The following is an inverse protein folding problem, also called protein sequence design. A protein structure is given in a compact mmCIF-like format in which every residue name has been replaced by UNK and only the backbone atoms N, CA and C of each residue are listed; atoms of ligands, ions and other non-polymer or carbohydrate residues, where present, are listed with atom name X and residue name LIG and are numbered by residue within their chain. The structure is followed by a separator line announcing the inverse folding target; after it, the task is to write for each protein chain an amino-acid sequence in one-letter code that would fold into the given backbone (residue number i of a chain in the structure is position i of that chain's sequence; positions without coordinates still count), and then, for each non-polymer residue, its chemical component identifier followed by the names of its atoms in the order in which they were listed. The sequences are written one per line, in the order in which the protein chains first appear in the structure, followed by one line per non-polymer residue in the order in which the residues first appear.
data_IF_402617148226
#
_entry.id   IF_402617148226
#
_cell.length_a   1.000
_cell.length_b   1.000
_cell.length_c   1.000
_cell.angle_alpha   90.00
_cell.angle_beta   90.00
_cell.angle_gamma   90.00
#
_symmetry.space_group_name_H-M   'P 1'
#
loop_
_entity.id
_entity.type
_entity.pdbx_description
1 polymer ?
#
# COMPACT_ATOMS: atom_id res chain seq x y z
N UNK A 1 4.58 14.93 -42.07
CA UNK A 1 4.69 13.89 -43.37
C UNK A 1 4.55 12.83 -42.80
N UNK A 2 4.00 11.67 -43.29
CA UNK A 2 3.77 10.55 -42.93
C UNK A 2 5.12 9.29 -43.31
N UNK A 3 5.92 8.76 -42.74
CA UNK A 3 7.40 8.24 -43.08
C UNK A 3 6.78 7.11 -43.71
N UNK A 4 7.05 6.38 -45.02
CA UNK A 4 6.92 5.05 -45.45
C UNK A 4 7.40 3.94 -45.00
N UNK A 5 6.87 3.08 -44.62
CA UNK A 5 7.50 1.61 -44.04
C UNK A 5 7.36 0.44 -44.92
N UNK A 6 7.89 -0.37 -45.08
CA UNK A 6 7.97 -1.86 -46.09
C UNK A 6 7.83 -2.24 -44.78
N UNK A 7 6.99 -3.91 -44.85
CA UNK A 7 7.06 -4.81 -43.78
C UNK A 7 6.34 -5.79 -44.77
N UNK A 8 6.93 -7.27 -44.55
CA UNK A 8 6.18 -7.93 -44.80
C UNK A 8 5.27 -8.87 -44.02
N UNK A 9 4.22 -9.40 -44.52
CA UNK A 9 3.07 -10.19 -43.77
C UNK A 9 3.41 -11.62 -44.56
N UNK A 10 2.76 -12.31 -43.74
CA UNK A 10 2.53 -13.61 -43.85
C UNK A 10 1.18 -13.60 -45.03
N UNK A 11 1.22 -14.59 -45.72
CA UNK A 11 -0.06 -14.63 -46.75
C UNK A 11 -1.77 -14.62 -45.93
N UNK A 12 -1.88 -15.69 -45.05
CA UNK A 12 -2.74 -15.64 -44.59
C UNK A 12 -3.15 -14.02 -44.10
N UNK A 13 -2.41 -13.20 -43.30
CA UNK A 13 -2.81 -12.13 -42.88
C UNK A 13 -2.78 -10.83 -43.68
N UNK A 14 -1.60 -10.81 -44.59
CA UNK A 14 -1.95 -10.27 -46.49
C UNK A 14 -3.43 -10.64 -46.59
N UNK A 15 -4.20 -11.58 -46.77
CA UNK A 15 -5.58 -11.91 -47.23
C UNK A 15 -6.65 -11.69 -46.30
N UNK A 16 -6.33 -11.42 -44.94
CA UNK A 16 -7.11 -11.00 -43.91
C UNK A 16 -6.93 -9.15 -43.92
N UNK A 17 -6.01 -8.52 -44.29
CA UNK A 17 -5.86 -7.22 -43.80
C UNK A 17 -6.35 -6.37 -45.30
N UNK A 18 -6.55 -7.31 -46.48
CA UNK A 18 -6.59 -7.32 -48.15
C UNK A 18 -8.64 -7.26 -48.29
N UNK A 19 -9.40 -8.11 -47.22
CA UNK A 19 -10.62 -8.52 -46.69
C UNK A 19 -10.74 -7.03 -46.14
N UNK A 20 -10.08 -6.70 -44.91
CA UNK A 20 -10.76 -5.82 -43.86
C UNK A 20 -10.53 -4.49 -44.72
N UNK A 21 -9.68 -4.12 -46.16
CA UNK A 21 -9.58 -3.05 -46.51
C UNK A 21 -10.23 -3.04 -47.76
N UNK A 22 -11.60 -3.73 -47.88
CA UNK A 22 -12.34 -3.66 -48.99
C UNK A 22 -13.56 -3.11 -48.61
N UNK A 23 -13.74 -2.98 -47.37
CA UNK A 23 -15.00 -2.23 -46.88
C UNK A 23 -14.42 -0.38 -47.07
N UNK A 24 -15.95 0.17 -47.74
CA UNK A 24 -15.76 1.60 -47.81
C UNK A 24 -15.21 2.72 -46.52
N UNK A 25 -14.02 3.37 -47.13
CA UNK A 25 -13.93 4.29 -46.23
C UNK A 25 -12.68 4.01 -45.62
N UNK A 26 -11.94 2.51 -45.03
CA UNK A 26 -10.65 2.44 -45.02
C UNK A 26 -9.54 2.42 -45.74
N UNK A 27 -8.42 2.28 -45.40
CA UNK A 27 -7.17 1.73 -46.23
C UNK A 27 -6.01 0.68 -45.33
N UNK A 28 -5.38 0.53 -46.21
CA UNK A 28 -4.68 -0.96 -45.48
C UNK A 28 -3.67 -0.26 -44.38
N UNK A 29 -3.15 0.87 -44.80
CA UNK A 29 -2.28 2.02 -43.62
C UNK A 29 -2.75 2.64 -42.35
N UNK A 30 -4.38 2.70 -42.53
CA UNK A 30 -4.84 3.43 -41.63
C UNK A 30 -5.18 2.17 -40.42
N UNK A 31 -5.75 1.04 -40.55
CA UNK A 31 -5.76 -0.31 -40.51
C UNK A 31 -4.82 -0.67 -39.26
N UNK A 32 -3.63 -0.73 -40.11
CA UNK A 32 -2.58 -0.77 -39.72
C UNK A 32 -1.85 -0.28 -38.92
N UNK A 33 -2.06 1.75 -38.79
CA UNK A 33 -1.88 2.17 -37.98
C UNK A 33 -2.40 2.19 -36.81
N UNK A 34 -3.68 2.09 -37.00
CA UNK A 34 -4.93 1.51 -35.74
C UNK A 34 -4.62 0.18 -34.97
N UNK A 35 -4.33 -0.52 -35.53
CA UNK A 35 -3.53 -1.73 -34.41
C UNK A 35 -2.51 -1.80 -33.73
N UNK A 36 -1.65 -0.85 -34.57
CA UNK A 36 -0.39 -0.90 -33.78
C UNK A 36 -0.33 0.36 -32.45
N UNK A 37 -1.29 1.02 -32.78
CA UNK A 37 -1.47 2.00 -31.50
C UNK A 37 -2.50 1.34 -30.03
N UNK A 38 -3.47 0.22 -30.48
CA UNK A 38 -3.95 -0.33 -29.88
C UNK A 38 -2.90 -1.18 -29.41
N UNK A 39 -1.88 -1.71 -30.02
CA UNK A 39 -1.34 -2.69 -29.69
C UNK A 39 -0.21 -2.10 -28.86
N UNK A 40 0.38 -1.22 -29.11
CA UNK A 40 1.21 0.00 -28.25
C UNK A 40 0.71 0.32 -26.66
N UNK A 41 -0.94 0.77 -26.95
CA UNK A 41 -1.04 1.26 -26.02
C UNK A 41 -0.97 0.09 -25.10
N UNK A 42 -1.67 -0.96 -25.26
CA UNK A 42 -2.58 -2.19 -24.54
C UNK A 42 -0.42 -2.71 -23.52
N UNK A 43 0.31 -2.71 -24.48
CA UNK A 43 1.81 -3.06 -23.63
C UNK A 43 2.01 -2.18 -22.92
N UNK A 44 1.59 -0.79 -23.16
CA UNK A 44 2.24 0.37 -21.91
C UNK A 44 1.15 -0.26 -20.58
N UNK A 45 -0.49 -0.53 -20.85
CA UNK A 45 -0.86 -0.47 -20.11
C UNK A 45 -0.27 -2.08 -18.92
N UNK A 46 0.02 -2.71 -19.78
CA UNK A 46 0.09 -4.25 -18.84
C UNK A 46 1.66 -4.01 -18.38
N UNK A 47 2.29 -3.07 -18.82
CA UNK A 47 3.32 -2.64 -17.94
C UNK A 47 2.77 -1.90 -16.75
N UNK A 48 2.14 -0.80 -17.03
CA UNK A 48 1.97 -0.59 -15.78
C UNK A 48 0.58 -0.81 -14.78
N UNK A 49 -0.19 -2.15 -15.08
CA UNK A 49 -0.76 -3.09 -14.50
C UNK A 49 0.12 -3.74 -13.38
N UNK A 50 1.34 -4.68 -14.49
CA UNK A 50 2.41 -5.32 -13.16
C UNK A 50 2.71 -4.37 -12.51
N UNK A 51 3.54 -3.53 -12.66
CA UNK A 51 4.16 -2.19 -11.68
C UNK A 51 3.11 -2.10 -10.54
N UNK A 52 1.51 -2.00 -10.97
CA UNK A 52 0.64 -1.42 -9.87
C UNK A 52 0.58 -3.21 -8.88
N UNK A 53 0.18 -3.84 -9.61
CA UNK A 53 0.57 -5.46 -9.31
C UNK A 53 1.17 -5.81 -7.83
N UNK A 54 3.00 -5.40 -8.46
CA UNK A 54 3.35 -5.32 -7.44
C UNK A 54 3.98 -4.68 -5.96
N UNK A 55 3.49 -3.05 -6.27
CA UNK A 55 3.30 -1.95 -5.25
C UNK A 55 1.78 -2.67 -4.60
N UNK A 56 0.73 -3.16 -4.55
CA UNK A 56 -0.16 -3.92 -4.25
C UNK A 56 0.35 -5.09 -3.79
N UNK A 57 0.67 -6.06 -4.00
CA UNK A 57 1.52 -7.30 -3.04
C UNK A 57 1.88 -6.37 -2.03
N UNK A 58 3.25 -5.76 -2.26
CA UNK A 58 3.83 -5.09 -1.02
C UNK A 58 3.09 -4.43 -0.31
N UNK A 59 2.04 -3.66 -0.42
CA UNK A 59 1.13 -3.24 0.74
C UNK A 59 0.44 -4.22 1.28
N UNK A 60 -0.10 -4.99 0.88
CA UNK A 60 -0.92 -6.40 1.31
C UNK A 60 0.18 -7.21 2.65
N UNK A 61 1.10 -6.92 2.27
CA UNK A 61 2.37 -7.93 3.07
C UNK A 61 2.72 -7.10 4.34
N UNK A 62 2.44 -5.45 4.30
CA UNK A 62 2.55 -4.17 4.99
C UNK A 62 1.42 -3.93 5.84
N UNK A 63 0.39 -4.35 5.38
CA UNK A 63 -0.69 -4.35 6.34
C UNK A 63 -0.80 -5.27 6.74
N UNK A 64 -0.71 -6.87 6.36
CA UNK A 64 -0.34 -7.82 7.11
C UNK A 64 0.36 -8.16 8.43
N UNK A 65 1.48 -7.28 8.21
CA UNK A 65 2.60 -7.12 9.27
C UNK A 65 2.25 -5.89 10.12
N UNK A 66 1.20 -5.04 10.02
CA UNK A 66 0.71 -4.01 10.80
C UNK A 66 -0.27 -4.77 11.49
N UNK A 67 -1.18 -5.80 11.18
CA UNK A 67 -2.28 -6.84 11.51
C UNK A 67 -1.92 -7.35 12.70
N UNK A 68 -0.45 -7.93 12.71
CA UNK A 68 0.11 -8.77 13.45
C UNK A 68 0.93 -8.17 14.60
N UNK A 69 1.42 -6.90 14.39
CA UNK A 69 1.96 -5.93 15.16
C UNK A 69 0.56 -5.29 16.40
N UNK A 70 -0.37 -5.19 15.77
CA UNK A 70 -1.19 -4.61 16.31
C UNK A 70 -2.24 -5.90 17.24
N UNK A 71 -2.27 -6.75 16.93
CA UNK A 71 -2.67 -8.08 17.26
C UNK A 71 -2.07 -8.42 18.92
N UNK A 72 -0.49 -8.50 18.83
CA UNK A 72 0.63 -8.16 19.91
C UNK A 72 0.47 -7.35 21.03
N UNK A 73 -0.12 -6.08 20.27
CA UNK A 73 0.38 -4.61 21.15
C UNK A 73 -1.57 -4.94 22.04
N UNK A 74 -2.60 -5.41 21.25
CA UNK A 74 -3.83 -6.26 21.95
C UNK A 74 -3.51 -7.10 23.15
N UNK A 75 -2.87 -8.16 23.01
CA UNK A 75 -2.69 -8.52 24.09
C UNK A 75 -1.51 -7.71 25.02
N UNK A 76 -0.72 -7.88 24.41
CA UNK A 76 0.32 -7.17 25.69
C UNK A 76 -0.73 -6.05 26.99
N UNK A 77 -1.48 -5.51 26.17
CA UNK A 77 -2.38 -4.40 26.94
C UNK A 77 -3.32 -4.94 27.62
N UNK A 78 -4.27 -6.32 27.09
CA UNK A 78 -4.64 -7.04 28.29
C UNK A 78 -4.15 -7.57 29.17
N UNK A 79 -3.19 -8.28 28.77
CA UNK A 79 -2.23 -8.86 29.80
C UNK A 79 -1.87 -7.77 30.90
N UNK A 80 -1.23 -5.94 30.75
CA UNK A 80 -0.59 -5.21 31.57
C UNK A 80 -2.16 -5.05 32.05
N UNK A 81 -3.67 -4.34 31.61
CA UNK A 81 -4.53 -4.04 32.49
C UNK A 81 -4.78 -5.60 33.57
N UNK A 82 -4.87 -6.72 33.06
CA UNK A 82 -5.04 -7.61 34.03
C UNK A 82 -4.06 -8.06 35.06
N UNK A 83 -2.78 -7.47 35.16
CA UNK A 83 -1.87 -7.36 35.93
C UNK A 83 -2.20 -6.03 36.79
N UNK A 84 -1.92 -5.37 36.10
CA UNK A 84 -2.55 -3.92 37.10
C UNK A 84 -3.56 -4.11 37.89
N UNK A 85 -5.05 -4.62 37.09
CA UNK A 85 -6.23 -4.65 38.21
C UNK A 85 -5.69 -6.13 39.50
N UNK A 86 -4.46 -7.16 39.20
CA UNK A 86 -4.44 -8.06 40.19
C UNK A 86 -3.48 -7.77 41.35
N UNK A 87 -2.32 -6.64 40.86
CA UNK A 87 -1.31 -6.68 41.54
C UNK A 87 -1.74 -5.18 42.49
N UNK A 88 -2.51 -4.07 41.57
CA UNK A 88 -3.01 -3.02 42.77
C UNK A 88 -3.70 -3.36 44.00
N UNK A 89 -3.29 -3.86 44.63
CA UNK A 89 -4.19 -3.87 46.34
C UNK A 89 -5.35 -2.55 45.99
N UNK A 90 -6.45 -3.08 46.61
CA UNK A 90 -7.38 -1.77 46.40
C UNK A 90 -6.99 -0.76 47.43
N UNK A 91 -6.42 0.31 46.78
CA UNK A 91 -5.87 1.52 47.33
C UNK A 91 -7.54 2.25 48.03
N UNK A 92 -7.18 2.68 48.86
CA UNK A 92 -8.87 3.85 49.71
C UNK A 92 -8.94 4.00 48.15
N UNK A 93 -10.62 4.53 48.26
CA UNK A 93 -10.83 5.04 47.12
C UNK A 93 -10.11 6.55 47.08
N UNK A 94 -9.38 6.87 45.65
CA UNK A 94 -8.75 7.84 45.46
C UNK A 94 -9.61 9.09 45.70
N UNK A 95 -9.26 10.36 46.35
CA UNK A 95 -9.98 11.57 46.90
C UNK A 95 -9.68 12.34 45.77
N UNK A 96 -10.73 13.14 45.70
CA UNK A 96 -10.86 13.72 44.15
C UNK A 96 -9.27 14.06 43.50
N UNK A 97 -8.29 14.92 44.61
CA UNK A 97 -6.89 15.07 44.19
C UNK A 97 -5.91 14.22 43.13
N UNK A 98 -6.20 13.25 44.51
CA UNK A 98 -5.57 12.09 43.73
C UNK A 98 -5.73 11.38 42.47
N UNK A 99 -7.55 11.32 42.18
CA UNK A 99 -8.08 11.28 40.11
C UNK A 99 -7.34 12.73 40.07
N UNK A 100 -7.44 13.71 40.16
CA UNK A 100 -7.64 14.90 39.64
C UNK A 100 -5.91 14.58 38.92
N UNK A 101 -4.98 14.36 39.59
CA UNK A 101 -3.74 13.90 39.27
C UNK A 101 -3.54 12.79 38.44
N UNK A 102 -3.93 11.93 38.77
CA UNK A 102 -3.98 10.72 37.86
C UNK A 102 -4.50 11.10 36.40
N UNK A 103 -5.58 11.94 36.40
CA UNK A 103 -6.15 12.36 35.08
C UNK A 103 -4.96 13.59 34.37
N UNK A 104 -4.15 14.09 35.38
CA UNK A 104 -3.39 15.05 34.40
C UNK A 104 -2.85 14.27 34.12
N UNK A 105 -1.58 12.77 34.71
CA UNK A 105 -0.88 12.50 34.17
C UNK A 105 -1.17 11.75 32.84
N UNK A 106 -1.91 11.08 33.12
CA UNK A 106 -2.86 10.31 31.74
C UNK A 106 -2.81 11.47 30.57
N UNK A 107 -2.91 12.55 31.01
CA UNK A 107 -3.04 13.85 29.48
C UNK A 107 -1.49 14.04 28.61
N UNK A 108 -1.02 13.97 29.90
CA UNK A 108 0.31 14.32 29.46
C UNK A 108 0.79 13.03 28.80
N UNK A 109 0.91 11.70 29.51
CA UNK A 109 1.59 10.43 28.28
C UNK A 109 0.89 10.45 27.14
N UNK A 110 -0.64 10.64 26.61
CA UNK A 110 -1.16 11.26 25.67
C UNK A 110 -0.74 11.61 24.56
N UNK A 111 -0.92 13.17 25.71
CA UNK A 111 0.23 14.26 24.61
C UNK A 111 1.48 13.85 24.00
N UNK A 112 2.48 13.30 25.24
CA UNK A 112 3.78 12.48 24.42
C UNK A 112 3.41 11.38 23.67
N UNK A 113 2.96 10.39 23.59
CA UNK A 113 2.92 9.35 22.67
C UNK A 113 2.08 10.14 21.47
N UNK A 114 1.66 10.94 20.91
CA UNK A 114 0.98 11.80 20.05
C UNK A 114 2.04 12.47 19.36
N UNK A 115 2.94 13.28 20.20
CA UNK A 115 4.11 13.45 19.69
C UNK A 115 5.25 12.66 19.24
N UNK A 116 5.06 11.35 19.45
CA UNK A 116 6.26 10.54 18.85
C UNK A 116 5.33 9.66 17.58
N UNK A 117 4.24 9.32 17.96
CA UNK A 117 3.67 8.96 16.67
C UNK A 117 3.66 10.17 15.17
N UNK A 118 3.67 11.35 15.52
CA UNK A 118 3.97 12.40 14.34
C UNK A 118 5.27 12.30 14.35
N UNK A 119 5.94 11.67 14.81
CA UNK A 119 7.76 11.39 14.74
C UNK A 119 8.19 10.97 13.32
N UNK A 120 8.78 11.19 12.40
CA UNK A 120 9.03 10.30 11.31
C UNK A 120 9.79 8.91 11.38
N UNK A 121 10.44 8.60 12.70
CA UNK A 121 11.04 7.51 13.03
C UNK A 121 10.51 6.28 13.97
N UNK A 122 10.31 5.27 13.82
CA UNK A 122 9.61 4.38 14.46
C UNK A 122 10.46 3.90 15.93
N UNK A 123 10.78 4.46 16.71
CA UNK A 123 11.69 4.40 18.10
C UNK A 123 11.60 3.17 18.90
N UNK A 124 10.64 2.23 18.63
CA UNK A 124 10.01 1.31 19.13
C UNK A 124 10.86 -0.60 18.63
N UNK A 125 11.83 0.41 18.04
CA UNK A 125 12.65 -0.83 16.88
C UNK A 125 14.33 -0.39 17.31
N UNK A 126 14.72 0.38 18.46
CA UNK A 126 16.36 0.90 18.56
C UNK A 126 16.37 0.37 20.22
N UNK A 127 16.07 -0.42 20.32
CA UNK A 127 17.01 -0.89 21.81
C UNK A 127 17.73 -1.95 21.16
N UNK A 128 18.78 -1.97 20.85
CA UNK A 128 19.86 -3.26 20.43
C UNK A 128 20.35 -2.93 20.33
N UNK A 129 21.66 -2.10 21.05
CA UNK A 129 23.43 -2.00 20.42
C UNK A 129 23.47 -0.74 21.39
N UNK A 130 24.10 -0.79 22.97
CA UNK A 130 25.27 -0.43 23.16
C UNK A 130 25.85 -1.40 23.91
N UNK A 131 26.66 -1.73 23.98
CA UNK A 131 26.85 -2.34 24.86
C UNK A 131 28.74 -2.03 24.89
N UNK A 132 29.90 -1.92 25.25
CA UNK A 132 30.30 -2.91 26.48
C UNK A 132 29.57 -2.19 28.13
#
# INVERSE_FOLDING_TARGET
MKPRHHLYLDDDLTAQLDALAAKPGTSKSAIVADALRQYLGRRGARELDEALRIRLDRQSRQLERIERDVQVLLESVALFVRYQLTVTAPLPEPDKAARAIGQERFQKFIDQVGRQMAAPSRTLGRSGEASP
#
